data_IF_200292943456
#
_entry.id   IF_200292943456
#
_cell.length_a   1.000
_cell.length_b   1.000
_cell.length_c   1.000
_cell.angle_alpha   90.00
_cell.angle_beta   90.00
_cell.angle_gamma   90.00
#
_symmetry.space_group_name_H-M   'P 1'
#
loop_
_entity.id
_entity.type
_entity.pdbx_description
1 polymer ?
#
# COMPACT_ATOMS: atom_id res chain seq x y z
N UNK A 1 22.30 -19.41 -23.30
CA UNK A 1 21.85 -20.46 -22.18
C UNK A 1 22.73 -21.27 -21.56
N UNK A 2 23.25 -21.12 -20.76
CA UNK A 2 24.37 -21.68 -20.25
C UNK A 2 24.11 -23.32 -20.00
N UNK A 3 25.09 -24.24 -19.94
CA UNK A 3 24.37 -25.46 -19.61
C UNK A 3 25.39 -26.18 -17.84
N UNK A 4 24.61 -25.81 -16.96
CA UNK A 4 25.26 -26.90 -15.84
C UNK A 4 25.33 -27.66 -15.90
N UNK A 5 26.53 -27.66 -15.12
CA UNK A 5 26.72 -29.55 -15.54
C UNK A 5 27.47 -30.09 -14.78
N UNK A 6 27.47 -29.12 -13.29
CA UNK A 6 27.71 -30.02 -11.85
C UNK A 6 27.17 -29.34 -10.93
N UNK A 7 26.87 -30.04 -9.94
CA UNK A 7 26.45 -29.13 -8.84
C UNK A 7 27.05 -27.99 -7.57
N UNK A 8 28.31 -27.79 -7.95
CA UNK A 8 28.82 -26.95 -8.14
C UNK A 8 28.80 -25.46 -8.81
N UNK A 9 28.38 -25.65 -9.67
CA UNK A 9 28.24 -24.61 -10.62
C UNK A 9 26.91 -24.08 -10.25
N UNK A 10 26.02 -25.12 -9.70
CA UNK A 10 24.19 -24.46 -9.16
C UNK A 10 24.63 -23.47 -8.02
N UNK A 11 25.79 -24.47 -7.20
CA UNK A 11 26.16 -23.78 -6.23
C UNK A 11 26.49 -22.23 -6.49
N UNK A 12 27.17 -22.14 -7.21
CA UNK A 12 28.22 -20.61 -7.41
C UNK A 12 27.30 -20.23 -8.16
N UNK A 13 26.31 -20.55 -8.77
CA UNK A 13 24.98 -19.58 -9.91
C UNK A 13 23.94 -19.35 -8.44
N UNK A 14 23.59 -20.22 -7.37
CA UNK A 14 22.39 -19.11 -5.90
C UNK A 14 23.58 -18.25 -5.63
N UNK A 15 24.95 -18.67 -5.41
CA UNK A 15 26.02 -17.51 -4.46
C UNK A 15 25.55 -15.93 -5.19
N UNK A 16 25.77 -16.39 -6.67
CA UNK A 16 26.38 -15.32 -7.43
C UNK A 16 24.75 -14.11 -7.96
N UNK A 17 23.60 -15.23 -7.34
CA UNK A 17 22.33 -14.63 -7.72
C UNK A 17 22.00 -13.63 -5.76
N UNK A 18 22.34 -14.58 -4.74
CA UNK A 18 22.36 -13.93 -3.03
C UNK A 18 23.28 -12.69 -3.77
N UNK A 19 24.33 -12.34 -4.56
CA UNK A 19 25.88 -11.39 -4.09
C UNK A 19 25.15 -10.11 -5.16
N UNK A 20 24.03 -10.08 -5.96
CA UNK A 20 23.63 -8.96 -6.01
C UNK A 20 22.94 -7.94 -4.96
N UNK A 21 23.94 -6.84 -5.58
CA UNK A 21 24.14 -5.64 -4.40
C UNK A 21 22.55 -5.30 -4.06
N UNK A 22 22.10 -5.77 -2.89
CA UNK A 22 20.86 -5.45 -2.02
C UNK A 22 20.97 -4.33 -2.10
N UNK A 23 20.00 -3.39 -2.73
CA UNK A 23 20.12 -2.04 -2.87
C UNK A 23 20.07 -1.61 -1.38
N UNK A 24 20.87 -0.76 -0.29
CA UNK A 24 20.27 -0.79 1.12
C UNK A 24 19.71 0.66 0.72
N UNK A 25 18.30 0.83 0.63
CA UNK A 25 18.02 1.72 1.03
C UNK A 25 17.66 2.41 2.26
N UNK A 26 18.20 3.28 2.47
CA UNK A 26 18.58 4.03 4.16
C UNK A 26 16.76 4.45 4.67
N UNK A 27 16.93 4.14 6.32
CA UNK A 27 15.30 4.52 6.67
C UNK A 27 14.97 6.15 6.29
N UNK A 28 14.17 6.63 5.86
CA UNK A 28 13.77 7.81 5.92
C UNK A 28 13.13 7.95 7.54
N UNK A 29 14.01 8.57 8.41
CA UNK A 29 12.89 9.03 9.89
C UNK A 29 13.12 10.50 10.21
N UNK A 30 11.84 11.11 10.69
CA UNK A 30 11.83 12.48 10.83
C UNK A 30 12.66 12.62 12.57
N UNK A 31 13.46 13.89 12.97
CA UNK A 31 13.72 13.88 14.37
C UNK A 31 13.08 13.27 15.54
N UNK A 32 11.30 13.16 15.42
CA UNK A 32 10.58 12.35 16.58
C UNK A 32 10.62 10.74 16.17
N UNK A 33 11.32 10.10 15.68
CA UNK A 33 11.42 8.91 15.45
C UNK A 33 10.33 8.39 14.57
N UNK A 34 9.53 8.97 13.93
CA UNK A 34 7.90 8.71 13.05
C UNK A 34 8.76 8.88 11.21
N UNK A 35 8.12 8.31 10.52
CA UNK A 35 8.28 7.88 9.65
C UNK A 35 6.89 8.75 8.53
N UNK A 36 7.11 8.80 7.51
CA UNK A 36 5.63 10.03 7.01
C UNK A 36 5.69 9.16 5.33
N UNK A 37 4.44 9.30 4.92
CA UNK A 37 4.39 9.23 3.56
C UNK A 37 2.75 9.50 3.31
N UNK A 38 2.23 9.73 2.35
CA UNK A 38 1.11 9.73 1.93
C UNK A 38 0.51 8.34 1.02
N UNK A 39 -0.42 8.15 0.93
CA UNK A 39 -1.87 7.58 -0.20
C UNK A 39 -2.54 7.69 -1.02
N UNK A 40 -2.83 7.23 -1.81
CA UNK A 40 -3.97 8.17 -3.02
C UNK A 40 -4.39 7.09 -3.65
N UNK A 41 -5.95 6.48 -3.61
CA UNK A 41 -6.63 5.51 -4.20
C UNK A 41 -8.10 6.56 -4.84
N UNK A 42 -8.17 6.61 -6.10
CA UNK A 42 -9.12 7.20 -6.48
C UNK A 42 -9.63 8.65 -6.45
N UNK A 43 -10.42 9.59 -5.74
CA UNK A 43 -10.11 11.23 -5.26
C UNK A 43 -9.50 10.77 -3.98
N UNK A 44 -9.99 9.83 -2.86
CA UNK A 44 -9.16 9.91 -1.65
C UNK A 44 -7.42 10.13 -1.49
N UNK A 45 -7.64 10.74 -0.64
CA UNK A 45 -6.01 10.98 -0.25
C UNK A 45 -5.52 11.01 1.30
N UNK A 46 -4.37 10.34 1.72
CA UNK A 46 -4.88 9.72 3.28
C UNK A 46 -2.64 10.36 3.54
N UNK A 47 -2.83 11.25 4.46
CA UNK A 47 -1.43 11.31 5.16
C UNK A 47 -1.47 10.55 6.25
N UNK A 48 -0.23 9.82 6.35
CA UNK A 48 0.48 8.53 7.58
C UNK A 48 1.54 9.22 8.07
N UNK A 49 1.34 9.17 9.50
CA UNK A 49 2.51 9.40 10.06
C UNK A 49 2.60 8.06 10.89
N UNK A 50 4.21 7.09 11.02
CA UNK A 50 3.92 6.17 11.32
C UNK A 50 4.43 6.33 12.79
N UNK A 51 4.81 5.83 14.10
CA UNK A 51 5.69 5.44 15.30
C UNK A 51 5.52 3.83 15.65
N UNK A 52 6.91 3.66 16.40
CA UNK A 52 7.05 2.10 16.85
C UNK A 52 5.99 2.84 18.18
N UNK A 53 5.24 1.88 18.78
CA UNK A 53 3.90 2.09 19.78
C UNK A 53 3.59 0.60 19.69
N UNK A 54 2.17 0.99 20.14
CA UNK A 54 1.13 0.64 20.70
C UNK A 54 0.12 -0.13 20.03
N UNK A 55 0.53 -0.30 18.77
CA UNK A 55 -0.53 -0.55 17.54
C UNK A 55 -1.71 0.28 17.45
N UNK A 56 -1.52 1.49 18.10
CA UNK A 56 -3.01 2.29 18.14
C UNK A 56 -3.04 3.26 16.85
N UNK A 57 -4.12 3.09 16.34
CA UNK A 57 -4.47 3.58 14.79
C UNK A 57 -5.56 4.24 15.07
N UNK A 58 -5.40 5.77 14.57
CA UNK A 58 -6.23 6.97 14.91
C UNK A 58 -6.08 7.55 13.37
N UNK A 59 -7.90 7.88 12.85
CA UNK A 59 -7.95 8.46 12.06
C UNK A 59 -8.88 9.55 12.02
N UNK A 60 -7.70 10.64 11.64
CA UNK A 60 -9.02 11.88 11.47
C UNK A 60 -9.40 12.63 12.81
N UNK A 61 -9.03 12.15 14.17
CA UNK A 61 -9.02 12.43 15.65
C UNK A 61 -10.00 11.37 16.02
N UNK A 62 -10.24 10.49 14.97
CA UNK A 62 -11.04 8.57 15.39
C UNK A 62 -10.10 8.00 16.10
N UNK A 63 -10.87 6.60 16.65
CA UNK A 63 -10.38 5.56 16.52
C UNK A 63 -10.86 4.86 15.18
N UNK A 64 -10.23 3.57 15.19
CA UNK A 64 -10.49 2.92 13.84
C UNK A 64 -11.46 2.42 13.60
N UNK A 65 -12.34 1.83 14.67
CA UNK A 65 -13.57 1.09 14.94
C UNK A 65 -14.74 1.91 15.12
N UNK A 66 -14.70 3.65 15.16
CA UNK A 66 -15.29 4.08 14.86
C UNK A 66 -15.64 5.00 14.12
N UNK A 67 -14.49 5.33 12.53
CA UNK A 67 -14.43 5.78 11.72
C UNK A 67 -14.82 4.51 10.82
N UNK A 68 -14.48 3.41 10.56
CA UNK A 68 -14.73 2.23 9.98
C UNK A 68 -15.77 1.38 10.38
N UNK A 69 -16.90 2.09 10.22
CA UNK A 69 -18.21 0.51 10.65
C UNK A 69 -17.85 -0.97 10.40
N UNK A 70 -17.52 -0.95 9.13
CA UNK A 70 -17.60 -1.94 8.48
C UNK A 70 -16.33 -2.73 8.50
N UNK A 71 -16.20 -4.10 9.32
CA UNK A 71 -14.90 -5.05 9.29
C UNK A 71 -13.81 -4.85 8.84
N UNK A 72 -14.72 -5.40 7.16
CA UNK A 72 -13.72 -5.62 6.10
C UNK A 72 -12.59 -3.95 5.58
N UNK A 73 -13.50 -3.03 5.71
CA UNK A 73 -12.44 -1.86 5.72
C UNK A 73 -11.16 -1.80 6.82
N UNK A 74 -11.82 -2.22 8.09
CA UNK A 74 -10.63 -2.54 9.34
C UNK A 74 -9.54 -3.54 8.64
N UNK A 75 -9.89 -4.33 8.43
CA UNK A 75 -9.09 -5.86 8.25
C UNK A 75 -8.20 -5.50 6.81
N UNK A 76 -9.07 -4.41 5.63
CA UNK A 76 -7.85 -3.66 4.68
C UNK A 76 -6.67 -3.02 5.29
N UNK A 77 -6.98 -2.26 6.38
CA UNK A 77 -5.96 -1.19 6.87
C UNK A 77 -4.85 -2.07 7.57
N UNK A 78 -4.73 -3.39 8.15
CA UNK A 78 -4.20 -4.06 9.07
C UNK A 78 -3.69 -4.99 8.03
N UNK A 79 -3.99 -5.57 6.57
CA UNK A 79 -2.93 -6.08 5.94
C UNK A 79 -1.70 -5.68 5.40
N UNK A 80 -1.10 -4.43 5.52
CA UNK A 80 0.08 -4.08 5.34
C UNK A 80 1.38 -4.39 6.40
N UNK A 81 0.49 -4.19 8.06
CA UNK A 81 0.95 -4.64 9.29
C UNK A 81 1.02 -6.29 9.65
N UNK A 82 0.09 -7.50 8.41
CA UNK A 82 -0.15 -8.56 8.85
C UNK A 82 1.23 -9.29 7.96
N UNK A 83 1.15 -8.55 6.88
CA UNK A 83 2.40 -8.97 5.92
C UNK A 83 3.98 -9.01 6.37
N UNK A 84 3.87 -8.17 7.24
CA UNK A 84 5.57 -7.79 7.55
C UNK A 84 5.45 -8.55 8.69
N UNK A 85 4.76 -9.33 9.36
CA UNK A 85 4.21 -9.52 10.99
C UNK A 85 4.76 -8.75 12.44
N UNK A 86 4.43 -7.09 11.63
CA UNK A 86 4.53 -6.19 13.21
C UNK A 86 3.05 -5.39 13.16
N UNK A 87 1.95 -6.60 13.42
CA UNK A 87 0.97 -6.16 13.97
C UNK A 87 1.14 -5.54 15.61
N UNK A 88 0.86 -4.67 16.07
CA UNK A 88 0.76 -3.53 17.33
C UNK A 88 2.01 -3.23 17.56
N UNK A 89 2.69 -3.45 16.90
CA UNK A 89 4.11 -2.78 16.92
C UNK A 89 4.65 -1.12 16.73
N UNK A 90 3.20 -0.71 16.09
CA UNK A 90 3.18 0.92 15.06
C UNK A 90 2.15 1.81 15.66
N UNK A 91 2.38 2.62 16.46
CA UNK A 91 0.97 3.65 16.32
C UNK A 91 1.10 3.93 15.07
N UNK A 92 -0.43 4.73 14.64
CA UNK A 92 -0.45 5.27 13.41
C UNK A 92 -1.48 6.29 13.47
N UNK A 93 -1.00 7.73 12.91
CA UNK A 93 -1.82 9.10 12.98
C UNK A 93 -1.75 9.04 11.73
N UNK A 94 -3.40 8.89 11.20
CA UNK A 94 -3.60 9.28 9.66
C UNK A 94 -4.61 10.34 9.61
N UNK A 95 -4.31 11.08 8.30
CA UNK A 95 -4.97 12.15 8.26
C UNK A 95 -5.63 11.84 6.37
N UNK A 96 -7.47 11.77 6.50
CA UNK A 96 -7.63 11.48 5.29
C UNK A 96 -8.52 12.60 4.93
N UNK A 97 -8.68 13.01 3.81
CA UNK A 97 -9.21 13.70 2.91
C UNK A 97 -10.07 13.08 1.31
N UNK A 98 -11.37 13.56 0.80
CA UNK A 98 -11.55 13.14 -0.58
C UNK A 98 -12.05 11.62 -0.54
N UNK A 99 -13.07 11.69 -1.11
CA UNK A 99 -13.59 10.18 -1.88
C UNK A 99 -14.26 9.75 -1.20
N UNK A 100 -14.92 8.46 -0.93
CA UNK A 100 -15.94 7.79 0.44
C UNK A 100 -14.87 6.45 1.13
N UNK A 101 -15.76 5.85 2.18
CA UNK A 101 -14.81 5.21 3.10
C UNK A 101 -14.48 3.63 2.38
N UNK A 102 -14.46 3.70 1.34
CA UNK A 102 -13.99 1.93 0.34
C UNK A 102 -12.97 2.97 -0.27
N UNK A 103 -12.51 4.38 -0.52
CA UNK A 103 -11.57 4.60 -1.74
C UNK A 103 -10.25 5.34 -0.39
N UNK A 104 -10.94 5.74 0.80
CA UNK A 104 -10.18 5.88 1.84
C UNK A 104 -9.24 4.85 3.07
N UNK A 105 -10.09 3.58 2.92
CA UNK A 105 -9.53 2.78 3.16
C UNK A 105 -8.03 2.45 2.43
N UNK A 106 -8.43 2.15 1.05
CA UNK A 106 -7.49 1.72 0.36
C UNK A 106 -6.33 2.76 0.23
N UNK A 107 -6.20 3.93 0.35
CA UNK A 107 -5.37 4.88 0.13
C UNK A 107 -4.84 5.19 1.87
N UNK A 108 -5.19 4.54 2.62
CA UNK A 108 -4.62 4.81 3.93
C UNK A 108 -3.83 2.96 3.80
N UNK A 109 -3.79 2.52 3.40
CA UNK A 109 -3.37 0.88 3.28
C UNK A 109 -2.00 1.11 2.94
N UNK A 110 -2.21 2.05 1.19
CA UNK A 110 -1.09 1.93 0.52
C UNK A 110 -0.28 3.35 1.62
N UNK A 111 -0.93 4.42 2.22
CA UNK A 111 0.02 5.26 2.60
C UNK A 111 0.69 4.27 3.58
N UNK A 112 0.25 3.40 4.66
CA UNK A 112 0.98 2.82 5.81
C UNK A 112 2.27 1.55 4.98
N UNK A 113 1.47 1.33 4.08
CA UNK A 113 2.91 0.14 3.20
C UNK A 113 4.41 0.97 3.05
N UNK A 114 3.96 2.43 2.48
CA UNK A 114 5.11 3.46 2.80
C UNK A 114 5.53 3.75 3.32
N UNK A 115 5.00 4.17 4.73
CA UNK A 115 5.28 4.27 5.88
C UNK A 115 6.29 3.58 6.36
N UNK A 116 6.21 2.30 6.27
CA UNK A 116 6.88 0.63 6.86
C UNK A 116 7.96 0.45 5.92
N UNK A 117 7.61 0.68 4.70
CA UNK A 117 9.01 0.65 3.85
C UNK A 117 10.19 2.20 4.52
N UNK A 118 9.41 2.64 4.29
CA UNK A 118 10.59 4.16 4.77
C UNK A 118 11.22 4.29 6.18
N UNK A 119 10.35 3.25 7.08
CA UNK A 119 10.92 2.42 8.75
C UNK A 119 11.81 1.75 8.74
N UNK A 120 11.63 1.15 7.88
CA UNK A 120 12.36 -0.38 7.64
C UNK A 120 12.10 -0.65 6.25
N UNK A 121 13.42 -0.38 5.56
CA UNK A 121 14.02 -1.05 4.29
C UNK A 121 14.23 -1.93 3.84
N UNK A 122 14.10 -3.59 4.82
CA UNK A 122 14.41 -4.54 4.54
C UNK A 122 12.84 -5.19 4.09
N UNK A 123 11.68 -4.45 4.62
CA UNK A 123 10.44 -5.09 4.57
C UNK A 123 9.60 -4.85 2.86
N UNK A 124 10.64 -3.91 1.74
CA UNK A 124 10.76 -3.53 1.12
C UNK A 124 10.34 -4.57 0.20
N UNK A 125 10.62 -5.80 0.02
CA UNK A 125 10.76 -7.00 -1.18
C UNK A 125 9.10 -7.50 -0.83
N UNK A 126 8.83 -7.73 0.79
CA UNK A 126 7.49 -8.45 1.16
C UNK A 126 6.29 -7.57 0.64
N UNK A 127 6.66 -6.20 1.03
CA UNK A 127 5.41 -5.20 0.80
C UNK A 127 5.46 -4.99 -1.16
N UNK A 128 6.30 -5.48 -1.56
CA UNK A 128 6.45 -5.05 -3.07
C UNK A 128 5.98 -6.62 -3.59
N UNK A 129 6.23 -7.81 -3.25
CA UNK A 129 5.45 -8.90 -3.46
C UNK A 129 4.24 -8.87 -3.29
N UNK A 130 3.73 -8.68 -2.30
CA UNK A 130 2.42 -8.01 -1.56
C UNK A 130 1.42 -7.38 -2.18
N UNK A 131 2.24 -6.29 -3.48
CA UNK A 131 1.67 -5.74 -4.35
C UNK A 131 0.86 -4.10 -3.91
N UNK A 132 1.14 -4.04 -2.20
CA UNK A 132 0.97 -2.86 -1.51
C UNK A 132 1.34 -1.44 -1.39
N UNK A 133 2.93 -1.56 -2.42
CA UNK A 133 3.61 -0.21 -3.03
C UNK A 133 2.92 0.13 -4.04
N UNK A 134 2.49 -0.74 -4.88
CA UNK A 134 1.72 -0.15 -6.39
C UNK A 134 0.25 0.70 -5.73
N UNK A 135 0.38 1.95 -6.45
CA UNK A 135 -1.17 2.62 -6.85
C UNK A 135 -1.87 2.03 -7.68
N UNK A 136 -2.84 2.00 -6.70
CA UNK A 136 -4.63 1.20 -7.60
C UNK A 136 -4.49 2.64 -8.53
N UNK A 137 -4.43 2.70 -9.98
CA UNK A 137 -4.54 3.67 -10.61
C UNK A 137 -5.94 3.98 -11.25
N UNK A 138 -7.05 3.11 -11.16
CA UNK A 138 -8.19 3.02 -11.48
C UNK A 138 -8.95 4.50 -10.75
N UNK A 139 -9.39 5.05 -11.77
CA UNK A 139 -10.00 5.93 -11.44
C UNK A 139 -11.66 6.42 -12.44
N UNK A 140 -12.47 6.81 -11.98
CA UNK A 140 -14.08 6.65 -12.51
C UNK A 140 -13.54 7.73 -13.85
N UNK A 141 -14.16 6.34 -14.35
CA UNK A 141 -13.93 7.39 -16.62
C UNK A 141 -15.10 8.85 -16.83
N UNK A 142 -14.92 9.37 -16.96
CA UNK A 142 -15.90 10.84 -17.44
C UNK A 142 -16.70 9.98 -18.48
N UNK A 143 -17.91 10.70 -18.31
CA UNK A 143 -19.05 10.66 -18.80
C UNK A 143 -18.99 11.38 -20.23
N UNK A 144 -19.14 10.38 -21.81
CA UNK A 144 -18.83 10.73 -22.78
C UNK A 144 -19.78 11.23 -23.54
N UNK A 145 -19.79 12.26 -24.53
CA UNK A 145 -21.63 12.53 -25.34
C UNK A 145 -22.09 11.42 -25.95
N UNK A 146 -23.31 11.45 -26.13
CA UNK A 146 -24.06 10.34 -26.60
C UNK A 146 -23.84 9.48 -26.21
N UNK A 147 -24.04 9.16 -24.77
CA UNK A 147 -24.18 7.86 -23.94
C UNK A 147 -24.56 7.95 -22.66
N UNK A 148 -26.08 7.91 -21.76
CA UNK A 148 -25.86 7.61 -20.87
C UNK A 148 -24.43 7.53 -19.48
N UNK A 149 -24.09 6.83 -19.98
CA UNK A 149 -22.49 6.97 -18.73
C UNK A 149 -21.24 7.02 -19.79
N UNK A 150 -20.06 6.21 -19.06
CA UNK A 150 -18.88 6.78 -19.41
C UNK A 150 -19.07 5.80 -20.79
N UNK A 151 -19.73 4.21 -20.75
CA UNK A 151 -19.56 3.41 -22.04
C UNK A 151 -20.95 2.73 -22.19
N UNK A 152 -22.13 3.16 -21.34
CA UNK A 152 -23.59 2.89 -21.81
C UNK A 152 -24.69 3.77 -22.07
N UNK A 153 -24.34 2.95 -23.64
CA UNK A 153 -25.11 3.33 -24.75
C UNK A 153 -26.77 3.64 -24.22
N UNK A 154 -27.59 4.52 -24.91
CA UNK A 154 -29.01 4.09 -25.41
C UNK A 154 -29.22 3.06 -26.43
N UNK A 155 -30.59 2.42 -26.09
CA UNK A 155 -30.95 1.36 -27.18
C UNK A 155 -30.91 2.19 -28.77
N UNK A 156 -30.06 1.18 -29.82
CA UNK A 156 -30.24 1.47 -30.90
C UNK A 156 -31.30 0.68 -31.64
N UNK A 157 -31.57 1.81 -32.63
CA UNK A 157 -33.20 1.35 -33.19
C UNK A 157 -32.91 1.07 -34.66
N UNK A 158 -32.21 -0.19 -35.37
CA UNK A 158 -31.37 -0.45 -36.81
C UNK A 158 -32.75 -0.37 -37.44
N UNK A 159 -34.24 0.12 -37.74
CA UNK A 159 -35.22 0.03 -38.46
C UNK A 159 -34.80 1.13 -39.71
#
# INVERSE_FOLDING_TARGET
>A
MAEIKSFEDLKQTAEAIAAEPVVVREPQRDKFGRAYATGRRKDASARVWLKAGSGKVTINGKELDAYFTRPVLRMLINQPFAVTNREGQFDAVITVSGGGLSGQAGAIRHGISRCLDNYEPELHTALKRAGFLTRDPRVVERKKYGKAKARRSYQFSKR
#
